data_IF_871897177511
#
_entry.id   IF_871897177511
#
_cell.length_a   1.000
_cell.length_b   1.000
_cell.length_c   1.000
_cell.angle_alpha   90.00
_cell.angle_beta   90.00
_cell.angle_gamma   90.00
#
_symmetry.space_group_name_H-M   'P 1'
#
loop_
_entity.id
_entity.type
_entity.pdbx_description
1 polymer ?
#
# COMPACT_ATOMS: atom_id res chain seq x y z
N UNK A 1 32.28 -9.41 -0.64
CA UNK A 1 31.00 -8.78 -0.82
C UNK A 1 30.04 -9.93 -1.69
N UNK A 2 29.54 -10.95 -1.06
CA UNK A 2 28.82 -11.64 -1.29
C UNK A 2 27.08 -11.57 -2.03
N UNK A 3 26.82 -12.27 -3.34
CA UNK A 3 25.40 -11.47 -3.42
C UNK A 3 24.15 -12.04 -2.38
N UNK A 4 24.24 -12.51 -1.21
CA UNK A 4 23.82 -12.81 -0.27
C UNK A 4 23.27 -11.99 1.07
N UNK A 5 24.36 -10.77 0.92
CA UNK A 5 23.88 -9.86 2.05
C UNK A 5 23.10 -8.97 1.51
N UNK A 6 22.47 -8.76 0.25
CA UNK A 6 21.23 -7.95 -0.15
C UNK A 6 20.00 -8.43 0.33
N UNK A 7 19.65 -8.76 0.84
CA UNK A 7 18.47 -9.61 0.85
C UNK A 7 18.04 -9.19 2.49
N UNK A 8 19.02 -9.41 3.49
CA UNK A 8 18.70 -9.31 4.84
C UNK A 8 17.92 -7.94 5.27
N UNK A 9 17.64 -6.94 4.31
CA UNK A 9 16.99 -5.89 4.57
C UNK A 9 15.67 -6.12 4.62
N UNK A 10 15.17 -5.63 5.94
CA UNK A 10 13.18 -5.78 5.63
C UNK A 10 12.39 -5.55 4.71
N UNK A 11 11.79 -6.83 4.23
CA UNK A 11 10.84 -6.45 2.91
C UNK A 11 9.79 -5.82 3.64
N UNK A 12 9.41 -4.46 3.11
CA UNK A 12 8.39 -4.26 3.48
C UNK A 12 6.98 -4.27 2.31
N UNK A 13 5.83 -4.58 2.70
CA UNK A 13 4.51 -4.85 1.96
C UNK A 13 3.44 -3.55 2.07
N UNK A 14 3.23 -3.29 0.57
CA UNK A 14 2.46 -2.01 -0.02
C UNK A 14 1.37 -2.53 -0.53
N UNK A 15 0.51 -1.77 0.01
CA UNK A 15 -0.85 -2.18 -0.49
C UNK A 15 -1.39 -1.06 -1.84
N UNK A 16 -1.21 -1.63 -3.16
CA UNK A 16 -1.79 -0.96 -4.67
C UNK A 16 -3.07 -0.50 -4.47
N UNK A 17 -3.50 0.49 -5.24
CA UNK A 17 -4.43 1.05 -5.40
C UNK A 17 -4.16 1.97 -7.10
N UNK A 18 -5.31 2.21 -7.81
CA UNK A 18 -5.43 2.28 -8.90
C UNK A 18 -6.78 2.76 -9.34
N UNK A 19 -6.33 3.34 -10.51
CA UNK A 19 -8.18 3.80 -11.35
C UNK A 19 -7.21 4.32 -12.67
N UNK A 20 -8.17 3.72 -13.76
CA UNK A 20 -7.96 4.11 -15.53
C UNK A 20 -8.90 5.54 -15.61
N UNK A 21 -9.44 5.73 -15.13
CA UNK A 21 -10.36 7.24 -15.49
C UNK A 21 -10.20 8.25 -14.07
N UNK A 22 -10.66 9.54 -14.47
CA UNK A 22 -11.38 10.16 -13.49
C UNK A 22 -12.15 9.88 -12.55
N UNK A 23 -13.31 9.37 -13.36
CA UNK A 23 -14.88 9.14 -12.89
C UNK A 23 -14.60 8.18 -11.81
N UNK A 24 -13.62 6.98 -11.95
CA UNK A 24 -13.67 5.59 -11.61
C UNK A 24 -12.84 6.17 -9.96
N UNK A 25 -13.30 5.43 -9.16
CA UNK A 25 -13.14 5.28 -7.65
C UNK A 25 -11.90 5.08 -7.96
N UNK A 26 -10.64 5.15 -6.82
CA UNK A 26 -9.09 4.81 -6.55
C UNK A 26 -9.80 2.96 -5.52
N UNK A 27 -9.34 2.11 -6.34
CA UNK A 27 -9.40 0.78 -5.67
C UNK A 27 -8.35 0.29 -5.79
N UNK A 28 -8.36 -0.67 -4.48
CA UNK A 28 -7.49 -1.72 -4.41
C UNK A 28 -7.16 -2.85 -4.92
N UNK A 29 -6.43 -2.69 -5.56
CA UNK A 29 -5.32 -3.91 -6.46
C UNK A 29 -5.26 -5.13 -6.09
N UNK A 30 -4.60 -5.02 -4.73
CA UNK A 30 -3.36 -6.04 -3.86
C UNK A 30 -2.43 -5.27 -3.20
N UNK A 31 -1.63 -6.16 -2.90
CA UNK A 31 -0.47 -6.49 -2.48
C UNK A 31 0.78 -6.69 -3.00
N UNK A 32 2.21 -5.72 -2.89
CA UNK A 32 3.37 -6.15 -3.38
C UNK A 32 4.56 -6.03 -2.25
N UNK A 33 5.20 -6.91 -2.09
CA UNK A 33 6.93 -7.22 -1.18
C UNK A 33 7.81 -6.24 -2.05
N UNK A 34 8.79 -5.55 -1.15
CA UNK A 34 9.56 -4.76 -1.84
C UNK A 34 10.62 -4.41 -1.08
N UNK A 35 12.13 -4.51 -1.30
CA UNK A 35 13.07 -4.33 -0.39
C UNK A 35 12.95 -2.59 -0.46
N UNK A 36 12.57 -1.72 -1.05
CA UNK A 36 12.21 -0.16 -1.22
C UNK A 36 11.32 0.20 -2.40
N UNK A 37 11.14 1.24 -1.96
CA UNK A 37 10.09 2.04 -2.91
C UNK A 37 10.27 1.64 -4.52
N UNK A 38 11.53 2.08 -4.86
CA UNK A 38 11.61 1.95 -6.31
C UNK A 38 11.42 0.05 -6.69
N UNK A 39 11.84 -0.55 -6.47
CA UNK A 39 11.67 -1.62 -6.45
C UNK A 39 9.68 -2.14 -6.68
N UNK A 40 8.94 -1.94 -5.58
CA UNK A 40 7.87 -1.35 -5.22
C UNK A 40 6.85 -1.18 -6.18
N UNK A 41 7.33 -0.03 -7.16
CA UNK A 41 6.77 0.52 -7.79
C UNK A 41 6.65 -0.31 -9.17
N UNK A 42 8.07 -0.67 -9.92
CA UNK A 42 8.26 -1.56 -10.72
C UNK A 42 7.28 -2.65 -10.54
N UNK A 43 7.24 -3.30 -9.31
CA UNK A 43 6.61 -4.87 -9.27
C UNK A 43 5.44 -4.06 -8.98
N UNK A 44 4.85 -2.97 -8.85
CA UNK A 44 3.51 -3.02 -8.85
C UNK A 44 3.01 -2.82 -10.14
N UNK A 45 3.73 -1.90 -11.37
CA UNK A 45 3.50 -1.77 -12.24
C UNK A 45 3.46 -2.99 -13.43
N UNK A 46 4.31 -3.88 -12.75
CA UNK A 46 4.26 -5.18 -14.03
C UNK A 46 3.30 -6.16 -13.45
N UNK A 47 2.62 -6.41 -11.34
CA UNK A 47 1.92 -7.08 -11.81
C UNK A 47 0.45 -7.05 -11.76
N UNK A 48 0.50 -5.82 -11.99
CA UNK A 48 -0.84 -4.77 -12.05
C UNK A 48 -1.21 -4.48 -13.40
N UNK A 49 -0.71 -4.93 -14.73
CA UNK A 49 -0.61 -4.24 -15.98
C UNK A 49 -1.84 -4.51 -16.99
N UNK A 50 -2.74 -4.59 -16.38
CA UNK A 50 -4.13 -5.67 -17.13
C UNK A 50 -5.28 -4.37 -17.46
N UNK A 51 -5.08 -3.48 -17.39
CA UNK A 51 -5.53 -1.72 -17.94
C UNK A 51 -4.11 -0.95 -17.85
N UNK A 52 -4.64 0.43 -18.62
CA UNK A 52 -4.02 1.67 -18.90
C UNK A 52 -4.71 2.58 -17.36
N UNK A 53 -3.32 2.32 -16.74
CA UNK A 53 -4.01 3.09 -15.03
C UNK A 53 -3.60 4.00 -15.53
N UNK A 54 -4.74 5.36 -15.21
CA UNK A 54 -4.54 6.62 -14.97
C UNK A 54 -3.20 6.84 -13.58
N UNK A 55 -3.54 6.36 -12.73
CA UNK A 55 -3.04 6.56 -11.82
C UNK A 55 -2.62 5.13 -10.82
N UNK A 56 -1.38 5.24 -10.38
CA UNK A 56 -1.00 3.61 -9.31
C UNK A 56 -0.38 4.44 -7.96
N UNK A 57 -0.91 4.20 -6.97
CA UNK A 57 -0.49 4.25 -5.56
C UNK A 57 -0.25 3.77 -5.01
N UNK A 58 1.04 3.70 -3.85
CA UNK A 58 1.19 2.59 -3.19
C UNK A 58 1.54 2.88 -1.39
N UNK A 59 1.01 2.37 -0.77
CA UNK A 59 0.78 2.67 0.91
C UNK A 59 1.54 1.69 1.20
N UNK A 60 2.56 2.25 2.12
CA UNK A 60 3.39 1.28 3.08
C UNK A 60 1.99 0.23 4.23
N UNK A 61 2.11 -0.73 4.47
CA UNK A 61 0.74 -1.62 4.84
C UNK A 61 0.93 -1.26 6.46
N UNK A 62 2.31 -0.40 6.86
CA UNK A 62 2.31 -0.20 8.60
C UNK A 62 2.21 1.05 8.56
N UNK A 63 1.32 2.04 7.61
CA UNK A 63 0.89 3.05 8.02
C UNK A 63 -0.50 3.16 8.27
N UNK A 64 -1.48 2.36 8.02
CA UNK A 64 -2.91 2.35 8.38
C UNK A 64 -3.14 3.20 9.72
N UNK A 65 -3.60 4.11 9.72
CA UNK A 65 -4.32 4.16 11.39
C UNK A 65 -5.58 3.60 11.55
N UNK A 66 -6.57 2.97 12.09
CA UNK A 66 -7.62 2.65 12.53
C UNK A 66 -8.45 3.65 13.16
N UNK A 67 -9.73 3.92 12.67
CA UNK A 67 -10.45 4.77 13.32
C UNK A 67 -11.51 3.81 13.57
N UNK A 68 -11.52 3.43 14.62
CA UNK A 68 -12.48 2.35 15.16
C UNK A 68 -13.90 4.08 15.69
N UNK A 69 -14.91 4.02 15.43
CA UNK A 69 -15.84 5.04 15.86
C UNK A 69 -16.28 3.70 17.92
N UNK A 70 -15.71 2.56 18.02
CA UNK A 70 -16.20 1.74 19.15
C UNK A 70 -15.38 1.96 20.17
N UNK A 71 -14.83 3.23 20.87
CA UNK A 71 -13.48 3.23 21.75
C UNK A 71 -14.21 4.67 22.44
N UNK A 72 -14.38 5.74 21.62
CA UNK A 72 -14.43 7.49 21.84
C UNK A 72 -15.88 7.69 22.78
N UNK A 73 -16.74 6.64 22.44
CA UNK A 73 -18.04 6.75 22.84
C UNK A 73 -18.58 6.53 24.72
N UNK A 74 -17.22 5.79 25.39
CA UNK A 74 -17.88 6.04 26.62
C UNK A 74 -16.92 6.57 27.34
N UNK A 75 -15.98 7.36 27.12
CA UNK A 75 -15.27 8.50 27.94
C UNK A 75 -15.89 9.74 28.08
N UNK A 76 -16.74 10.35 26.43
CA UNK A 76 -17.29 11.62 26.29
C UNK A 76 -18.59 11.92 27.50
N UNK A 77 -19.33 10.59 27.56
CA UNK A 77 -20.54 10.34 28.50
C UNK A 77 -20.39 10.73 30.09
N UNK A 78 -18.80 10.71 30.25
CA UNK A 78 -18.57 10.77 31.77
C UNK A 78 -17.82 11.98 32.43
N UNK A 79 -17.73 13.18 31.69
CA UNK A 79 -17.51 14.09 32.11
C UNK A 79 -18.36 15.04 32.39
#
# INVERSE_FOLDING_TARGET
MTKQDYGARTRRTYDVFARATHDEKLTRLGRVDAPNETLARVRAVTVYNSKDWLEMLLYPADTALEVNTDGQSRDLLMA
#
